data_IF_423754802503
#
_entry.id   IF_423754802503
#
_cell.length_a   1.000
_cell.length_b   1.000
_cell.length_c   1.000
_cell.angle_alpha   90.00
_cell.angle_beta   90.00
_cell.angle_gamma   90.00
#
_symmetry.space_group_name_H-M   'P 1'
#
loop_
_entity.id
_entity.type
_entity.pdbx_description
1 polymer ?
#
# COMPACT_ATOMS: atom_id res chain seq x y z
N UNK A 1 15.84 -42.19 11.94
CA UNK A 1 14.90 -41.49 12.56
C UNK A 1 15.31 -41.57 14.07
N UNK A 2 16.19 -40.19 14.38
CA UNK A 2 15.79 -39.20 15.57
C UNK A 2 15.25 -38.31 15.70
N UNK A 3 13.71 -38.17 16.75
CA UNK A 3 13.15 -37.23 16.71
C UNK A 3 13.76 -35.55 17.21
N UNK A 4 12.93 -34.53 16.30
CA UNK A 4 13.44 -33.28 15.94
C UNK A 4 11.82 -32.84 16.74
N UNK A 5 11.99 -32.77 17.99
CA UNK A 5 11.56 -31.61 18.90
C UNK A 5 11.58 -30.36 18.28
N UNK A 6 10.48 -29.52 18.01
CA UNK A 6 10.58 -28.21 17.38
C UNK A 6 10.89 -27.69 18.77
N UNK A 7 12.37 -26.58 18.40
CA UNK A 7 12.43 -25.65 19.56
C UNK A 7 11.68 -24.72 19.73
N UNK A 8 10.65 -24.65 20.74
CA UNK A 8 10.53 -23.93 21.92
C UNK A 8 10.75 -22.31 22.33
N UNK A 9 10.76 -21.22 21.69
CA UNK A 9 10.88 -20.17 22.52
C UNK A 9 12.66 -19.42 21.65
N UNK A 10 12.46 -18.85 20.50
CA UNK A 10 13.06 -17.77 20.30
C UNK A 10 12.89 -16.64 21.24
N UNK A 11 12.96 -15.96 22.30
CA UNK A 11 12.79 -14.66 22.66
C UNK A 11 12.82 -13.49 21.82
N UNK A 12 12.10 -12.66 21.21
CA UNK A 12 12.27 -11.69 20.42
C UNK A 12 12.93 -10.65 21.24
N UNK A 13 13.94 -10.08 20.62
CA UNK A 13 14.43 -8.90 21.18
C UNK A 13 14.08 -7.64 21.02
N UNK A 14 13.87 -7.27 22.80
CA UNK A 14 13.23 -6.41 23.19
C UNK A 14 13.52 -5.46 22.28
N UNK A 15 12.69 -4.53 21.25
CA UNK A 15 13.02 -3.00 20.57
C UNK A 15 11.80 -2.63 21.71
N UNK A 16 12.83 -1.65 22.43
CA UNK A 16 12.83 -0.24 23.18
C UNK A 16 11.44 0.43 22.85
N UNK A 17 10.86 0.39 21.60
CA UNK A 17 9.96 1.50 20.84
C UNK A 17 8.74 0.64 20.84
N UNK A 18 8.46 -0.92 20.85
CA UNK A 18 7.30 -1.32 20.92
C UNK A 18 6.46 -1.53 22.15
N UNK A 19 5.40 -0.85 21.69
CA UNK A 19 4.22 -1.02 22.77
C UNK A 19 3.86 -2.73 23.24
N UNK A 20 4.06 -2.74 24.58
CA UNK A 20 4.10 -3.60 25.16
C UNK A 20 2.70 -4.70 24.54
N UNK A 21 1.72 -3.71 24.62
CA UNK A 21 0.37 -3.99 24.08
C UNK A 21 -0.22 -4.46 23.02
N UNK A 22 0.94 -4.84 22.21
CA UNK A 22 1.16 -5.27 20.69
C UNK A 22 2.03 -6.49 20.70
N UNK A 23 1.90 -6.85 22.26
CA UNK A 23 2.78 -8.62 22.39
C UNK A 23 1.75 -9.19 22.95
N UNK A 24 0.48 -8.71 23.63
CA UNK A 24 -0.18 -9.47 24.60
C UNK A 24 -1.53 -9.36 23.59
N UNK A 25 -1.21 -11.02 22.90
CA UNK A 25 -2.70 -11.31 22.21
C UNK A 25 -3.93 -11.02 22.79
N UNK A 26 -4.56 -9.51 22.99
CA UNK A 26 -5.98 -9.01 22.83
C UNK A 26 -6.94 -9.91 23.01
N UNK A 27 -8.09 -10.67 24.03
CA UNK A 27 -9.03 -11.57 23.62
C UNK A 27 -10.10 -10.81 23.25
N UNK A 28 -10.07 -9.21 22.98
CA UNK A 28 -11.42 -8.90 23.32
C UNK A 28 -11.26 -8.16 21.69
N UNK A 29 -10.16 -8.16 21.02
CA UNK A 29 -10.27 -7.71 19.61
C UNK A 29 -11.39 -8.48 18.80
N UNK A 30 -11.84 -7.53 17.70
CA UNK A 30 -12.58 -8.25 16.42
C UNK A 30 -12.54 -9.15 15.06
N UNK A 31 -10.76 -9.11 15.18
CA UNK A 31 -9.75 -9.63 14.46
C UNK A 31 -8.47 -9.70 15.13
N UNK A 32 -8.06 -10.75 13.92
CA UNK A 32 -6.38 -11.07 14.69
C UNK A 32 -5.41 -10.38 13.25
N UNK A 33 -5.18 -9.94 13.27
CA UNK A 33 -3.67 -8.93 12.21
C UNK A 33 -2.19 -8.93 12.86
N UNK A 34 -2.14 -9.81 11.88
CA UNK A 34 -0.42 -10.48 12.17
C UNK A 34 0.60 -9.64 10.30
N UNK A 35 1.51 -9.58 10.69
CA UNK A 35 2.41 -9.40 9.67
C UNK A 35 3.75 -9.89 9.48
N UNK A 36 4.39 -10.40 8.61
CA UNK A 36 6.19 -10.32 8.08
C UNK A 36 5.82 -12.30 7.80
N UNK A 37 4.64 -12.64 7.08
CA UNK A 37 4.71 -13.74 6.73
C UNK A 37 5.38 -13.38 5.34
N UNK A 38 6.82 -14.83 5.31
CA UNK A 38 7.50 -14.62 4.39
C UNK A 38 6.97 -16.26 3.25
N UNK A 39 7.31 -15.64 2.24
CA UNK A 39 6.64 -16.39 0.93
C UNK A 39 7.47 -18.12 1.33
N UNK A 40 8.69 -17.87 1.00
CA UNK A 40 9.43 -19.24 1.00
C UNK A 40 9.25 -20.16 2.63
N UNK A 41 8.99 -19.37 3.30
CA UNK A 41 8.69 -20.20 4.75
C UNK A 41 7.37 -21.29 4.72
N UNK A 42 6.46 -21.32 3.49
CA UNK A 42 5.48 -21.84 3.50
C UNK A 42 5.57 -23.10 1.88
N UNK A 43 6.35 -22.99 1.29
CA UNK A 43 6.89 -23.25 0.08
C UNK A 43 5.51 -23.20 -0.94
N UNK A 44 4.91 -21.99 -0.92
CA UNK A 44 3.79 -21.97 -2.04
C UNK A 44 2.47 -22.71 -1.86
N UNK A 45 2.54 -23.52 -0.40
CA UNK A 45 1.73 -24.38 0.04
C UNK A 45 0.78 -23.89 1.05
N UNK A 46 0.50 -22.36 0.83
CA UNK A 46 -0.36 -21.95 1.85
C UNK A 46 -2.07 -21.91 2.03
N UNK A 47 -2.62 -22.88 2.50
CA UNK A 47 -4.07 -23.17 2.87
C UNK A 47 -4.86 -22.43 4.01
N UNK A 48 -6.12 -21.85 3.45
CA UNK A 48 -6.92 -21.17 4.52
C UNK A 48 -6.92 -22.05 5.79
N UNK A 49 -7.02 -23.02 5.61
CA UNK A 49 -7.29 -24.05 6.56
C UNK A 49 -5.95 -24.76 8.02
N UNK A 50 -4.98 -23.53 7.76
CA UNK A 50 -3.40 -23.61 7.99
C UNK A 50 -3.41 -22.28 9.26
N UNK A 51 -4.44 -21.26 9.01
CA UNK A 51 -5.20 -20.12 9.41
C UNK A 51 -6.23 -20.36 10.04
N UNK A 52 -7.34 -21.39 9.85
CA UNK A 52 -8.27 -21.74 10.63
C UNK A 52 -7.89 -22.80 12.14
N UNK A 53 -8.59 -21.89 13.17
CA UNK A 53 -8.11 -22.08 14.73
C UNK A 53 -6.84 -21.87 15.18
N UNK A 54 -6.26 -20.86 14.67
CA UNK A 54 -5.05 -20.22 15.27
C UNK A 54 -5.30 -19.46 16.56
N UNK A 55 -7.06 -19.05 16.44
CA UNK A 55 -8.13 -18.14 17.33
C UNK A 55 -8.12 -19.45 18.38
N UNK A 56 -6.78 -19.21 19.83
CA UNK A 56 -7.02 -19.78 20.86
C UNK A 56 -8.09 -19.70 21.51
N UNK A 57 -9.01 -18.54 21.60
CA UNK A 57 -10.04 -18.33 22.44
C UNK A 57 -11.50 -18.94 21.61
N UNK A 58 -11.12 -19.85 20.48
CA UNK A 58 -12.53 -20.84 19.51
C UNK A 58 -13.82 -19.82 19.59
N UNK A 59 -13.48 -18.40 19.57
CA UNK A 59 -14.01 -17.61 18.69
C UNK A 59 -13.87 -17.23 16.98
N UNK A 60 -13.78 -18.39 16.13
CA UNK A 60 -12.95 -18.41 15.23
C UNK A 60 -13.47 -16.27 14.52
N UNK A 61 -12.44 -16.28 14.88
CA UNK A 61 -12.27 -14.57 14.89
C UNK A 61 -11.39 -14.31 13.29
N UNK A 62 -12.03 -13.62 12.62
CA UNK A 62 -10.94 -12.86 11.35
C UNK A 62 -9.75 -13.24 11.44
N UNK A 63 -8.68 -13.32 10.54
CA UNK A 63 -7.05 -14.16 10.67
C UNK A 63 -7.20 -13.15 9.43
N UNK A 64 -6.15 -12.09 9.68
CA UNK A 64 -5.57 -11.35 8.34
C UNK A 64 -3.86 -11.03 8.43
N UNK A 65 -3.17 -12.41 7.56
CA UNK A 65 -1.71 -12.00 7.65
C UNK A 65 -1.09 -11.55 6.82
N UNK A 66 -0.41 -10.45 6.49
CA UNK A 66 0.29 -9.74 5.37
C UNK A 66 1.60 -10.45 5.77
N UNK A 67 2.03 -10.77 4.18
CA UNK A 67 3.36 -10.70 3.77
C UNK A 67 4.68 -9.67 4.03
N UNK A 68 5.73 -9.74 4.24
CA UNK A 68 6.48 -9.30 4.41
C UNK A 68 7.00 -8.40 3.01
N UNK A 69 6.68 -8.81 1.69
CA UNK A 69 6.63 -7.64 0.62
C UNK A 69 5.72 -6.82 0.82
N UNK A 70 4.68 -7.15 1.31
CA UNK A 70 3.27 -6.17 1.63
C UNK A 70 2.57 -6.22 0.41
N UNK A 71 3.13 -7.12 -0.38
CA UNK A 71 1.96 -7.18 -2.01
C UNK A 71 1.34 -8.20 -1.44
N UNK A 72 1.26 -9.47 -1.05
CA UNK A 72 0.29 -10.70 -0.37
C UNK A 72 -0.58 -10.61 1.12
N UNK A 73 -1.18 -10.69 1.24
CA UNK A 73 -2.63 -11.55 2.47
C UNK A 73 -3.24 -12.48 2.62
N UNK A 74 -2.54 -13.54 3.51
CA UNK A 74 -3.17 -14.66 3.81
C UNK A 74 -4.22 -14.99 4.97
N UNK A 75 -5.54 -14.99 4.47
CA UNK A 75 -6.63 -14.97 5.21
C UNK A 75 -6.99 -16.71 5.61
N UNK A 76 -7.48 -16.54 6.89
CA UNK A 76 -8.91 -17.54 7.30
C UNK A 76 -10.02 -17.39 6.42
N UNK A 77 -10.82 -19.01 7.02
CA UNK A 77 -11.85 -19.12 6.10
C UNK A 77 -12.96 -17.75 7.04
N UNK A 78 -12.97 -17.13 7.94
CA UNK A 78 -13.91 -16.50 8.59
C UNK A 78 -13.63 -15.08 8.00
N UNK A 79 -12.29 -14.73 7.67
CA UNK A 79 -11.77 -13.28 6.91
C UNK A 79 -12.40 -13.39 5.24
N UNK A 80 -12.10 -14.50 4.89
CA UNK A 80 -12.58 -14.67 3.60
C UNK A 80 -14.01 -14.80 3.56
N UNK A 81 -14.79 -15.37 4.16
CA UNK A 81 -16.90 -14.53 4.78
C UNK A 81 -17.42 -13.41 4.83
N UNK A 82 -15.89 -12.81 5.31
CA UNK A 82 -16.45 -11.16 5.88
C UNK A 82 -16.10 -10.16 5.25
N UNK A 83 -15.10 -10.75 3.80
CA UNK A 83 -14.57 -10.02 2.98
C UNK A 83 -15.60 -10.03 1.77
N UNK A 84 -16.44 -11.35 1.80
CA UNK A 84 -17.44 -11.77 0.41
C UNK A 84 -16.63 -12.30 -0.71
N UNK A 85 -15.49 -12.86 -0.58
CA UNK A 85 -14.80 -13.03 -1.84
C UNK A 85 -14.32 -14.40 -2.68
N UNK A 86 -15.78 -15.42 -1.70
CA UNK A 86 -16.04 -16.58 -2.34
C UNK A 86 -16.03 -16.37 -4.09
N UNK A 87 -16.99 -15.66 -4.39
CA UNK A 87 -17.28 -15.74 -5.87
C UNK A 87 -16.79 -13.75 -6.58
N UNK A 88 -15.55 -13.53 -5.44
CA UNK A 88 -15.25 -12.15 -6.16
C UNK A 88 -14.17 -12.59 -7.60
N UNK A 89 -14.87 -11.93 -8.19
CA UNK A 89 -13.57 -11.84 -9.81
C UNK A 89 -12.65 -10.91 -9.30
N UNK A 90 -11.52 -11.62 -9.92
CA UNK A 90 -9.85 -11.01 -9.62
C UNK A 90 -9.94 -9.39 -10.49
N UNK A 91 -9.41 -8.38 -9.05
CA UNK A 91 -9.33 -6.86 -9.46
C UNK A 91 -8.34 -6.90 -10.59
N UNK A 92 -8.84 -5.45 -11.42
CA UNK A 92 -7.14 -5.10 -12.09
C UNK A 92 -6.22 -4.63 -10.83
N UNK A 93 -4.95 -5.84 -11.71
CA UNK A 93 -3.41 -5.92 -11.59
C UNK A 93 -3.74 -7.04 -9.48
N UNK A 94 -4.91 -7.56 -9.61
CA UNK A 94 -4.86 -8.01 -8.45
C UNK A 94 -5.23 -9.49 -8.78
N UNK A 95 -5.13 -10.61 -7.54
CA UNK A 95 -5.89 -11.54 -7.89
C UNK A 95 -6.50 -12.20 -6.36
N UNK A 96 -7.40 -13.22 -6.49
CA UNK A 96 -7.54 -13.87 -5.48
C UNK A 96 -7.09 -15.48 -5.98
N UNK A 97 -6.11 -15.86 -5.13
CA UNK A 97 -5.47 -17.34 -5.36
C UNK A 97 -6.74 -18.48 -5.11
N UNK A 98 -7.37 -19.12 -6.43
CA UNK A 98 -8.14 -20.37 -6.20
C UNK A 98 -7.84 -21.34 -6.11
N UNK A 99 -7.81 -22.51 -5.42
CA UNK A 99 -7.74 -23.88 -5.55
C UNK A 99 -8.25 -24.61 -6.89
N UNK A 100 -7.93 -26.15 -6.69
CA UNK A 100 -8.58 -27.04 -8.00
C UNK A 100 -9.65 -27.12 -8.36
N UNK A 101 -10.85 -27.12 -6.91
CA UNK A 101 -12.00 -26.92 -6.78
C UNK A 101 -12.47 -25.37 -7.19
N UNK A 102 -11.67 -24.30 -7.65
CA UNK A 102 -12.22 -22.69 -7.74
C UNK A 102 -12.77 -22.05 -6.63
N UNK A 103 -12.20 -22.89 -5.25
CA UNK A 103 -12.52 -21.71 -3.94
C UNK A 103 -11.42 -21.24 -3.55
N UNK A 104 -11.49 -20.09 -3.25
CA UNK A 104 -10.48 -19.34 -2.81
C UNK A 104 -9.34 -19.85 -1.26
N UNK A 105 -7.62 -20.54 -2.00
CA UNK A 105 -7.09 -20.90 -1.20
C UNK A 105 -7.22 -19.87 0.45
N UNK A 106 -7.48 -18.62 0.43
CA UNK A 106 -6.74 -17.94 1.50
C UNK A 106 -5.75 -16.90 1.22
N UNK A 107 -5.39 -16.82 0.02
CA UNK A 107 -4.19 -15.88 -0.35
C UNK A 107 -4.53 -14.90 -1.45
N UNK A 108 -4.71 -13.90 -1.19
CA UNK A 108 -4.72 -12.45 -1.85
C UNK A 108 -3.37 -11.54 -2.57
N UNK A 109 -3.81 -11.39 -3.39
CA UNK A 109 -2.28 -11.18 -4.45
C UNK A 109 -2.41 -9.73 -5.11
N UNK A 110 -1.22 -8.89 -4.88
CA UNK A 110 -1.17 -7.42 -5.55
C UNK A 110 -2.39 -6.37 -4.62
N UNK A 111 -3.05 -6.04 -5.93
CA UNK A 111 -4.25 -5.17 -5.69
C UNK A 111 -5.33 -5.52 -4.92
N UNK A 112 -5.60 -7.10 -5.21
CA UNK A 112 -6.67 -7.43 -4.13
C UNK A 112 -5.73 -7.70 -2.37
N UNK A 113 -4.63 -7.66 -1.67
CA UNK A 113 -4.30 -7.56 -0.98
C UNK A 113 -4.12 -5.65 -0.38
N UNK A 114 -3.15 -5.26 -1.06
CA UNK A 114 -2.86 -3.58 -1.30
C UNK A 114 -3.94 -3.30 -1.23
N UNK A 115 -4.74 -3.36 -1.97
CA UNK A 115 -6.12 -2.29 -1.65
C UNK A 115 -7.56 -2.63 -1.11
N UNK A 116 -7.88 -4.41 -1.53
CA UNK A 116 -9.06 -4.60 -1.09
C UNK A 116 -9.30 -5.22 0.19
N UNK A 117 -8.56 -5.73 0.44
CA UNK A 117 -7.95 -6.22 2.21
C UNK A 117 -8.06 -4.96 2.82
N UNK A 118 -7.03 -4.43 2.70
CA UNK A 118 -6.60 -3.09 3.80
C UNK A 118 -7.89 -2.36 3.36
N UNK A 119 -8.55 -1.88 2.36
CA UNK A 119 -9.17 -0.43 2.14
C UNK A 119 -10.57 -1.20 2.81
N UNK A 120 -10.61 -2.46 3.16
CA UNK A 120 -11.55 -3.16 4.10
C UNK A 120 -11.45 -3.13 5.18
N UNK A 121 -10.03 -3.36 5.73
CA UNK A 121 -9.84 -3.01 7.46
C UNK A 121 -9.95 -1.70 7.60
N UNK A 122 -9.48 -0.76 6.96
CA UNK A 122 -9.87 0.67 7.34
C UNK A 122 -10.52 1.12 7.09
N UNK A 123 -12.10 0.50 7.17
CA UNK A 123 -13.32 0.63 6.62
C UNK A 123 -14.14 0.34 7.80
N UNK A 124 -13.56 -0.93 8.79
CA UNK A 124 -14.11 -0.96 9.75
C UNK A 124 -13.28 -0.27 11.39
N UNK A 125 -12.51 0.87 10.82
CA UNK A 125 -12.26 1.63 11.99
C UNK A 125 -12.97 2.93 11.99
N UNK A 126 -13.30 3.25 12.94
CA UNK A 126 -14.22 4.32 13.65
C UNK A 126 -13.07 5.87 13.74
N UNK A 127 -13.92 7.23 13.02
CA UNK A 127 -13.26 8.18 12.88
C UNK A 127 -12.29 8.82 14.29
N UNK A 128 -12.38 7.90 15.29
CA UNK A 128 -11.72 8.11 16.51
C UNK A 128 -10.27 7.32 16.71
N UNK A 129 -10.36 6.01 16.13
CA UNK A 129 -9.17 4.64 16.03
C UNK A 129 -8.48 5.36 14.88
N UNK A 130 -9.11 5.74 13.75
CA UNK A 130 -8.35 6.63 12.77
C UNK A 130 -7.25 7.56 12.95
N UNK A 131 -7.90 8.63 14.29
CA UNK A 131 -7.39 10.08 14.06
C UNK A 131 -6.15 9.26 15.85
N UNK A 132 -6.43 8.58 16.36
CA UNK A 132 -5.67 7.57 17.81
C UNK A 132 -3.86 7.08 16.47
N UNK A 133 -4.46 6.58 15.24
CA UNK A 133 -3.12 5.93 14.36
C UNK A 133 -2.57 6.94 13.37
N UNK A 134 -2.95 7.94 13.45
CA UNK A 134 -2.52 9.28 13.13
C UNK A 134 -1.76 10.04 14.10
N UNK A 135 -2.08 9.96 15.10
CA UNK A 135 -1.67 10.32 16.20
C UNK A 135 0.09 9.70 16.82
N UNK A 136 -0.73 8.27 16.59
CA UNK A 136 0.39 7.75 17.07
C UNK A 136 1.94 7.44 16.11
N UNK A 137 1.51 7.52 14.75
CA UNK A 137 2.54 7.50 13.99
C UNK A 137 3.26 8.55 13.84
N UNK A 138 2.58 10.12 14.14
CA UNK A 138 3.12 11.01 14.02
C UNK A 138 4.19 11.64 15.65
N UNK A 139 3.50 10.80 16.72
CA UNK A 139 4.48 10.92 18.08
C UNK A 139 5.38 10.06 17.76
N UNK A 140 5.33 9.12 17.00
CA UNK A 140 6.52 8.22 16.82
C UNK A 140 7.87 8.76 15.80
N UNK A 141 7.28 9.16 14.81
CA UNK A 141 8.33 10.30 14.33
C UNK A 141 9.17 11.47 15.25
N UNK A 142 7.91 12.19 15.57
CA UNK A 142 8.50 13.53 16.04
C UNK A 142 9.77 13.18 17.32
N UNK A 143 8.95 11.52 18.32
CA UNK A 143 10.08 10.82 19.14
C UNK A 143 11.48 10.17 19.15
N UNK A 144 11.65 9.86 17.99
CA UNK A 144 12.71 9.57 17.26
C UNK A 144 13.65 11.16 16.52
N UNK A 145 13.16 12.31 16.43
CA UNK A 145 13.53 13.45 15.31
C UNK A 145 13.35 13.40 14.13
N UNK A 146 12.24 12.66 13.74
CA UNK A 146 12.01 12.98 12.07
C UNK A 146 11.06 14.15 12.45
N UNK A 147 12.07 15.33 11.06
CA UNK A 147 11.26 16.55 10.70
C UNK A 147 10.48 16.81 9.57
N UNK A 148 10.37 15.61 9.01
CA UNK A 148 9.48 15.62 7.72
C UNK A 148 9.63 14.09 6.94
N UNK A 149 8.66 13.37 6.54
CA UNK A 149 8.42 12.18 5.87
C UNK A 149 7.85 12.99 4.43
N UNK A 150 8.13 11.81 3.58
CA UNK A 150 7.64 11.65 1.95
C UNK A 150 6.51 10.41 2.07
N UNK A 151 5.49 10.53 1.93
CA UNK A 151 4.27 9.28 2.04
C UNK A 151 4.30 8.89 0.62
N UNK A 152 4.17 8.21 0.47
CA UNK A 152 4.70 7.49 -1.29
C UNK A 152 3.42 7.25 -1.95
N UNK A 153 2.15 7.09 -0.70
CA UNK A 153 0.94 5.75 -1.29
C UNK A 153 -0.16 6.66 -1.03
N UNK A 154 -0.06 8.17 -0.55
CA UNK A 154 -1.21 8.86 -0.02
C UNK A 154 -2.52 8.50 -0.85
N UNK A 155 -3.37 7.93 -0.02
CA UNK A 155 -4.78 7.93 -0.38
C UNK A 155 -5.99 8.69 0.31
N UNK A 156 -7.10 8.78 -0.34
CA UNK A 156 -8.20 9.43 0.04
C UNK A 156 -8.61 9.64 1.74
N UNK A 157 -8.94 8.30 1.88
CA UNK A 157 -8.97 8.35 3.53
C UNK A 157 -7.88 8.73 4.56
N UNK A 158 -6.24 8.17 4.27
CA UNK A 158 -5.18 8.77 4.60
C UNK A 158 -5.03 10.39 4.96
N UNK A 159 -5.42 10.78 3.45
CA UNK A 159 -5.31 12.45 3.36
C UNK A 159 -6.48 12.86 4.57
N UNK A 160 -8.06 12.61 4.50
CA UNK A 160 -9.24 12.88 5.31
C UNK A 160 -8.38 12.99 6.71
N UNK A 161 -7.47 11.67 6.83
CA UNK A 161 -7.17 11.47 8.30
C UNK A 161 -6.32 12.42 8.81
N UNK A 162 -5.25 12.95 8.05
CA UNK A 162 -4.33 13.93 7.89
C UNK A 162 -5.23 15.44 7.87
N UNK A 163 -6.34 15.37 7.13
CA UNK A 163 -6.83 16.83 7.58
C UNK A 163 -7.26 17.12 8.47
N UNK A 164 -8.58 15.92 9.13
CA UNK A 164 -8.77 16.21 10.60
C UNK A 164 -8.06 16.01 11.45
N UNK A 165 -7.15 15.52 11.34
CA UNK A 165 -5.74 15.93 12.53
C UNK A 165 -5.52 17.35 12.44
N UNK A 166 -5.14 17.86 11.13
CA UNK A 166 -4.96 19.33 11.36
C UNK A 166 -5.87 20.20 11.87
N UNK A 167 -7.41 19.92 11.38
CA UNK A 167 -8.04 20.43 12.10
C UNK A 167 -8.53 20.49 13.41
N UNK A 168 -8.29 19.23 14.20
CA UNK A 168 -8.33 19.53 15.42
C UNK A 168 -7.20 19.91 16.03
N UNK A 169 -5.76 19.91 15.69
CA UNK A 169 -4.76 20.09 16.17
C UNK A 169 -3.57 21.29 15.54
N UNK A 170 -4.19 22.33 14.43
CA UNK A 170 -4.07 23.14 14.20
C UNK A 170 -2.74 23.52 13.07
N UNK A 171 -2.58 22.03 13.14
CA UNK A 171 -1.16 21.92 11.84
C UNK A 171 -0.91 20.47 12.65
N UNK A 172 0.56 19.68 11.22
CA UNK A 172 1.71 18.77 11.77
C UNK A 172 2.47 19.12 12.54
N UNK A 173 2.78 18.49 13.40
CA UNK A 173 4.00 18.20 14.26
C UNK A 173 5.20 18.11 13.18
N UNK A 174 5.18 17.64 12.36
CA UNK A 174 6.19 17.37 11.17
C UNK A 174 5.79 17.90 9.60
N UNK A 175 6.79 17.93 8.47
CA UNK A 175 6.06 18.19 7.15
C UNK A 175 5.99 16.82 6.55
N UNK A 176 5.01 16.98 5.75
CA UNK A 176 4.69 15.94 5.08
C UNK A 176 4.72 16.33 3.98
N UNK A 177 5.34 15.54 2.83
CA UNK A 177 5.33 15.22 1.28
C UNK A 177 4.66 14.32 0.77
N UNK A 178 3.27 14.80 0.02
CA UNK A 178 2.60 13.17 0.03
C UNK A 178 2.49 13.11 -1.48
N UNK A 179 2.88 11.81 -2.00
CA UNK A 179 2.50 11.53 -3.70
C UNK A 179 1.13 10.61 -3.48
N UNK A 180 -0.01 11.19 -4.39
CA UNK A 180 -1.03 10.41 -4.26
C UNK A 180 -0.92 9.05 -5.19
N UNK A 181 -1.89 8.07 -4.54
CA UNK A 181 -1.53 7.07 -5.34
C UNK A 181 -2.71 6.94 -6.40
N UNK A 182 -1.91 6.81 -7.52
CA UNK A 182 -3.17 6.31 -8.94
C UNK A 182 -3.13 4.96 -9.26
N UNK A 183 -4.39 4.44 -8.86
CA UNK A 183 -4.48 2.92 -9.17
C UNK A 183 -5.00 2.98 -10.39
N UNK A 184 -4.90 1.74 -11.16
CA UNK A 184 -4.82 1.20 -12.74
C UNK A 184 -6.32 1.19 -12.49
N UNK A 185 -6.62 1.65 -13.71
CA UNK A 185 -8.15 1.97 -14.30
C UNK A 185 -8.33 1.22 -15.38
N UNK A 186 -10.01 1.13 -15.29
CA UNK A 186 -9.95 0.34 -16.90
C UNK A 186 -10.36 1.65 -18.34
N UNK A 187 -10.29 2.85 -17.40
CA UNK A 187 -10.02 3.61 -18.57
C UNK A 187 -8.95 4.98 -18.48
N UNK A 188 -8.76 6.01 -19.56
CA UNK A 188 -7.87 6.92 -19.57
C UNK A 188 -8.57 7.92 -18.54
N UNK A 189 -9.91 8.29 -18.94
CA UNK A 189 -10.95 9.48 -18.55
C UNK A 189 -10.64 9.33 -16.22
N UNK A 190 -11.25 7.56 -16.26
CA UNK A 190 -11.00 6.85 -15.01
C UNK A 190 -9.74 7.25 -13.92
N UNK A 191 -8.80 7.27 -14.74
CA UNK A 191 -7.40 7.71 -14.44
C UNK A 191 -6.68 8.58 -14.39
N UNK A 192 -7.57 9.88 -15.19
CA UNK A 192 -7.07 11.00 -15.41
C UNK A 192 -7.83 11.31 -13.90
N UNK A 193 -9.24 10.98 -13.65
CA UNK A 193 -10.02 12.10 -12.75
C UNK A 193 -9.32 11.49 -11.02
N UNK A 194 -8.67 10.58 -10.84
CA UNK A 194 -7.42 10.03 -9.82
C UNK A 194 -6.53 11.28 -9.43
N UNK A 195 -6.34 12.12 -10.71
CA UNK A 195 -4.98 13.02 -11.04
C UNK A 195 -5.87 14.40 -10.43
N UNK A 196 -6.82 14.60 -10.87
CA UNK A 196 -7.63 15.55 -10.89
C UNK A 196 -8.14 15.88 -9.46
N UNK A 197 -8.74 14.81 -8.59
CA UNK A 197 -8.81 14.51 -6.91
C UNK A 197 -7.55 15.30 -6.35
N UNK A 198 -6.61 14.19 -6.43
CA UNK A 198 -5.08 14.79 -6.29
C UNK A 198 -4.95 16.77 -5.92
N UNK A 199 -5.32 16.77 -7.43
CA UNK A 199 -5.10 18.32 -7.47
C UNK A 199 -5.80 18.62 -6.39
N UNK A 200 -7.23 18.48 -6.07
CA UNK A 200 -8.45 19.29 -5.42
C UNK A 200 -7.48 18.94 -3.94
N UNK A 201 -6.88 17.84 -3.71
CA UNK A 201 -6.22 17.78 -2.01
C UNK A 201 -5.30 19.18 -1.75
N UNK A 202 -4.34 18.85 -3.18
CA UNK A 202 -3.41 19.75 -2.71
C UNK A 202 -4.01 21.77 -2.49
N UNK A 203 -4.93 21.90 -2.99
CA UNK A 203 -5.74 22.71 -2.86
C UNK A 203 -5.86 23.41 -1.45
N UNK A 204 -5.95 22.30 -0.17
CA UNK A 204 -5.52 22.45 0.67
C UNK A 204 -4.83 22.40 1.44
N UNK A 205 -3.32 22.44 0.83
CA UNK A 205 -1.92 22.48 1.36
C UNK A 205 -1.78 23.44 2.61
N UNK A 206 -0.98 23.46 3.47
CA UNK A 206 -0.45 23.89 4.62
C UNK A 206 0.49 24.26 4.11
N UNK A 207 1.88 24.86 5.04
CA UNK A 207 2.97 25.10 5.52
C UNK A 207 3.87 23.47 5.58
N UNK A 208 3.09 22.54 6.33
CA UNK A 208 3.96 21.71 6.99
C UNK A 208 3.10 20.05 6.01
N UNK A 209 1.53 20.20 5.18
CA UNK A 209 1.52 19.21 4.27
C UNK A 209 1.14 19.84 2.79
N UNK A 210 1.98 19.55 1.94
CA UNK A 210 0.92 19.31 0.80
C UNK A 210 1.25 18.23 -0.34
N UNK A 211 0.91 17.93 -1.17
CA UNK A 211 1.01 16.70 -2.78
C UNK A 211 2.07 17.48 -3.59
N UNK A 212 3.04 16.52 -3.43
CA UNK A 212 4.00 16.60 -3.80
C UNK A 212 4.06 16.19 -5.44
N UNK A 213 3.55 15.02 -5.45
CA UNK A 213 2.86 14.66 -7.14
C UNK A 213 2.27 13.76 -6.96
N UNK A 214 2.54 12.57 -7.58
CA UNK A 214 1.39 11.68 -7.95
C UNK A 214 2.37 10.14 -7.91
N UNK A 215 2.03 8.67 -7.38
CA UNK A 215 2.67 7.64 -7.42
C UNK A 215 1.90 6.75 -8.29
N UNK A 216 2.58 6.27 -9.35
CA UNK A 216 1.61 4.87 -10.14
C UNK A 216 2.89 3.39 -9.89
N UNK A 217 1.41 2.39 -9.56
CA UNK A 217 2.01 1.40 -9.27
C UNK A 217 1.89 0.49 -10.87
N UNK A 218 2.86 -0.21 -11.20
CA UNK A 218 2.31 -1.37 -12.86
C UNK A 218 2.96 -1.97 -12.37
N UNK A 219 1.93 -3.69 -12.23
CA UNK A 219 2.48 -4.82 -12.79
C UNK A 219 2.60 -5.04 -14.00
N UNK A 220 3.10 -6.00 -14.90
CA UNK A 220 2.71 -6.32 -16.05
C UNK A 220 2.85 -7.72 -15.94
N UNK A 221 1.62 -8.91 -16.49
CA UNK A 221 1.19 -10.07 -16.65
C UNK A 221 2.37 -10.27 -17.37
N UNK A 222 3.23 -11.15 -16.25
CA UNK A 222 4.09 -11.88 -17.25
C UNK A 222 3.85 -13.92 -15.95
N UNK A 223 4.81 -14.54 -16.73
CA UNK A 223 4.05 -15.71 -15.61
C UNK A 223 4.91 -15.69 -14.75
N UNK A 224 4.52 -16.83 -13.97
CA UNK A 224 4.15 -16.73 -12.15
C UNK A 224 4.80 -16.06 -11.13
N UNK A 225 5.39 -14.91 -11.77
CA UNK A 225 6.40 -13.97 -10.62
C UNK A 225 5.83 -12.60 -10.76
N UNK A 226 5.80 -12.01 -10.00
CA UNK A 226 5.29 -10.62 -9.84
C UNK A 226 6.01 -9.80 -10.02
N UNK A 227 6.01 -8.53 -10.64
CA UNK A 227 6.30 -7.76 -11.34
C UNK A 227 5.86 -6.10 -11.31
N UNK A 228 6.04 -5.97 -9.83
CA UNK A 228 5.61 -4.29 -9.16
C UNK A 228 6.63 -3.64 -10.22
N UNK A 229 6.58 -2.19 -10.66
CA UNK A 229 6.93 -1.33 -11.16
C UNK A 229 6.18 -0.05 -10.59
N UNK A 230 7.00 0.50 -9.67
CA UNK A 230 6.60 1.83 -8.69
C UNK A 230 7.46 3.15 -9.46
N UNK A 231 6.40 4.21 -10.20
CA UNK A 231 6.63 5.15 -10.68
C UNK A 231 6.16 6.75 -9.81
N UNK A 232 7.03 7.69 -9.38
CA UNK A 232 6.72 8.86 -8.40
C UNK A 232 6.97 9.79 -9.60
N UNK A 233 5.99 10.95 -9.45
CA UNK A 233 5.69 12.25 -10.37
C UNK A 233 6.33 13.26 -8.92
N UNK A 234 7.21 14.04 -8.93
CA UNK A 234 7.66 14.88 -7.58
C UNK A 234 7.39 16.33 -7.80
N UNK A 235 6.35 16.88 -8.65
CA UNK A 235 6.34 18.58 -8.05
C UNK A 235 5.03 18.67 -8.50
N UNK A 236 4.32 20.03 -7.48
CA UNK A 236 2.92 20.30 -7.36
C UNK A 236 2.50 20.82 -8.64
N UNK A 237 1.56 20.51 -8.41
CA UNK A 237 0.33 20.24 -9.51
C UNK A 237 0.09 22.05 -9.87
N UNK A 238 0.93 22.54 -10.75
CA UNK A 238 0.43 23.95 -10.50
C UNK A 238 -0.41 24.46 -12.08
N UNK A 239 -1.16 24.91 -12.35
CA UNK A 239 -2.47 25.43 -13.58
C UNK A 239 -1.40 26.86 -13.96
N UNK A 240 -0.82 26.64 -15.13
CA UNK A 240 -0.42 28.06 -15.97
C UNK A 240 -1.47 28.24 -17.04
N UNK A 241 -1.66 29.79 -17.19
CA UNK A 241 -2.66 29.70 -18.17
C UNK A 241 -1.67 30.32 -19.74
N UNK A 242 -2.36 30.08 -20.44
CA UNK A 242 -2.54 30.26 -21.86
C UNK A 242 -1.13 30.42 -22.30
N UNK A 243 -0.07 29.43 -22.72
CA UNK A 243 0.28 29.86 -23.93
C UNK A 243 0.50 29.12 -25.00
N UNK A 244 0.10 29.64 -26.50
CA UNK A 244 0.59 28.48 -27.55
C UNK A 244 1.64 27.60 -27.69
N UNK A 245 1.89 26.86 -28.36
CA UNK A 245 2.37 26.36 -29.51
C UNK A 245 2.46 25.00 -29.64
N UNK A 246 2.71 24.64 -31.32
CA UNK A 246 1.98 23.75 -31.77
C UNK A 246 2.69 22.15 -31.47
N UNK A 247 2.06 20.97 -31.74
CA UNK A 247 2.15 19.70 -32.50
C UNK A 247 2.26 18.89 -31.86
N UNK A 248 1.09 18.33 -31.40
CA UNK A 248 1.23 15.95 -31.04
C UNK A 248 1.00 15.97 -29.45
N UNK A 249 -0.29 15.63 -29.39
CA UNK A 249 -1.31 14.97 -28.08
C UNK A 249 -0.59 15.30 -26.73
N UNK A 250 -1.01 16.46 -26.24
CA UNK A 250 -0.83 16.88 -24.92
C UNK A 250 -2.37 17.41 -24.59
N UNK A 251 -2.98 16.64 -23.61
CA UNK A 251 -4.30 17.66 -22.87
C UNK A 251 -3.39 18.65 -22.29
N UNK A 252 -3.32 19.99 -22.21
CA UNK A 252 -2.84 21.29 -21.76
C UNK A 252 -3.18 21.45 -20.79
N UNK A 253 -2.17 21.37 -19.60
CA UNK A 253 -2.08 22.28 -18.08
C UNK A 253 -0.94 21.98 -16.85
N UNK A 254 -0.59 20.80 -17.42
CA UNK A 254 0.60 20.01 -16.19
C UNK A 254 1.53 20.09 -16.47
N UNK A 255 2.84 19.99 -15.73
CA UNK A 255 3.86 19.79 -15.92
C UNK A 255 4.33 18.66 -15.35
N UNK A 256 4.92 17.57 -16.00
CA UNK A 256 5.33 16.07 -15.08
C UNK A 256 6.84 15.89 -15.16
N UNK A 257 7.66 15.92 -14.20
CA UNK A 257 8.78 15.13 -13.48
C UNK A 257 8.76 14.08 -13.55
N UNK A 258 9.58 12.80 -14.19
CA UNK A 258 9.36 11.80 -14.04
C UNK A 258 10.54 10.79 -14.81
N UNK A 259 10.35 10.02 -13.63
CA UNK A 259 11.79 8.73 -14.60
C UNK A 259 10.74 7.87 -15.41
N UNK A 260 11.27 7.30 -16.46
CA UNK A 260 10.76 5.85 -16.16
C UNK A 260 11.96 5.02 -16.38
N UNK A 261 11.74 3.64 -15.64
CA UNK A 261 12.34 2.78 -15.36
C UNK A 261 12.03 1.55 -16.08
N UNK A 262 12.53 0.73 -16.67
CA UNK A 262 12.81 -0.37 -17.05
C UNK A 262 13.17 -1.61 -16.33
N UNK A 263 12.60 -2.30 -15.81
CA UNK A 263 13.22 -3.20 -14.73
C UNK A 263 12.83 -4.64 -14.86
N UNK A 264 13.11 -5.57 -14.60
CA UNK A 264 12.40 -6.93 -14.10
C UNK A 264 11.99 -7.12 -12.47
N UNK A 265 11.71 -7.30 -12.21
CA UNK A 265 11.26 -7.47 -10.56
C UNK A 265 11.71 -9.16 -10.31
N UNK A 266 12.99 -9.33 -10.66
CA UNK A 266 13.19 -10.61 -10.14
C UNK A 266 14.61 -10.51 -9.41
N UNK A 267 14.50 -11.26 -8.47
CA UNK A 267 15.87 -11.48 -7.15
C UNK A 267 17.46 -11.22 -7.93
N UNK A 268 17.74 -11.63 -9.20
CA UNK A 268 18.88 -11.93 -9.53
C UNK A 268 18.83 -10.24 -10.84
N UNK A 269 18.27 -9.69 -11.17
CA UNK A 269 17.33 -8.93 -12.26
C UNK A 269 17.19 -7.77 -11.45
N UNK A 270 16.77 -7.69 -10.47
CA UNK A 270 16.63 -5.84 -10.25
C UNK A 270 18.15 -5.09 -9.91
N UNK A 271 18.98 -5.63 -9.70
CA UNK A 271 20.30 -5.14 -10.66
C UNK A 271 20.17 -4.33 -11.64
N UNK A 272 19.49 -4.77 -12.43
CA UNK A 272 19.77 -4.73 -13.88
C UNK A 272 18.69 -3.30 -14.38
N UNK A 273 17.68 -2.96 -13.28
CA UNK A 273 17.22 -1.80 -13.94
C UNK A 273 17.81 -0.36 -14.40
N UNK A 274 17.65 -0.12 -15.26
CA UNK A 274 17.84 0.80 -16.29
C UNK A 274 17.06 2.45 -16.22
N UNK A 275 16.96 3.47 -15.92
CA UNK A 275 16.58 4.35 -16.64
C UNK A 275 16.22 4.65 -18.04
N UNK A 276 14.76 4.34 -18.31
CA UNK A 276 14.84 4.46 -19.76
C UNK A 276 14.42 5.70 -20.18
N UNK A 277 13.87 6.59 -19.46
CA UNK A 277 13.93 8.24 -19.82
C UNK A 277 13.58 9.18 -18.41
N UNK A 278 13.93 10.06 -18.49
CA UNK A 278 13.81 11.16 -17.75
C UNK A 278 12.93 12.51 -18.48
N UNK A 279 12.18 12.92 -17.62
CA UNK A 279 11.24 14.37 -18.05
C UNK A 279 11.46 15.23 -17.15
N UNK A 280 11.58 16.22 -17.33
CA UNK A 280 11.60 17.33 -17.04
C UNK A 280 11.20 18.26 -17.09
N UNK A 281 9.73 19.23 -16.71
CA UNK A 281 8.75 19.90 -16.91
C UNK A 281 8.33 19.62 -18.39
N UNK A 282 7.54 18.58 -18.28
CA UNK A 282 7.07 17.91 -19.26
C UNK A 282 7.76 17.77 -20.84
N UNK A 283 9.53 18.12 -20.66
CA UNK A 283 10.53 17.40 -22.10
C UNK A 283 11.13 16.28 -21.48
N UNK A 284 11.02 15.36 -22.13
CA UNK A 284 12.22 14.44 -22.05
C UNK A 284 13.58 14.87 -22.15
N UNK A 285 14.21 14.76 -20.94
CA UNK A 285 15.89 15.46 -20.56
C UNK A 285 16.60 14.35 -20.44
N UNK A 286 16.38 13.17 -20.80
CA UNK A 286 17.24 11.98 -21.35
C UNK A 286 16.23 10.76 -22.01
N UNK A 287 17.15 9.61 -22.65
CA UNK A 287 16.90 8.74 -23.00
C UNK A 287 17.74 7.27 -23.07
N UNK A 288 17.87 6.27 -22.82
CA UNK A 288 18.65 5.59 -22.83
C UNK A 288 18.96 5.34 -24.43
N UNK A 289 19.85 4.99 -24.51
CA UNK A 289 20.93 4.90 -25.78
C UNK A 289 20.00 3.11 -26.25
#
# INVERSE_FOLDING_TARGET
MPDRRIATEAEPARDPGRDPRLTQPSTELPRILCQGWFHPSTDGNELVTQLDGLDVDGKDRPVYVDADDMHSSWLNTAALDELGVADMADPPGGRVRRGTDGKPSGVMEETSASNFVRSFLESKLTAEEKQQHVRAALDAYVTVGYQGVVDMAMGEEDCAALQKYRQRHGGLPIWVAAHWLIFPGTSPEGTLQQVDRATQHNKAASQRFHIAGIKIIWSMPAPPRCSSHTRTITRPLRRFGRQRHSRRCRSAGWEADLVLVDMAWDAEMLLHAKVAETWIKGNKVYTAA
#
